data_IF_646218455895
#
_entry.id   IF_646218455895
#
_cell.length_a   1.000
_cell.length_b   1.000
_cell.length_c   1.000
_cell.angle_alpha   90.00
_cell.angle_beta   90.00
_cell.angle_gamma   90.00
#
_symmetry.space_group_name_H-M   'P 1'
#
loop_
_entity.id
_entity.type
_entity.pdbx_description
1 polymer ?
#
# COMPACT_ATOMS: atom_id res chain seq x y z
N UNK A 1 29.49 -15.14 9.56
CA UNK A 1 28.19 -14.82 8.61
C UNK A 1 28.46 -13.81 7.63
N UNK A 2 28.88 -14.03 6.21
CA UNK A 2 29.04 -12.74 5.10
C UNK A 2 27.67 -12.57 4.59
N UNK A 3 26.51 -12.29 5.19
CA UNK A 3 25.56 -11.77 4.06
C UNK A 3 25.94 -10.92 2.30
N UNK A 4 25.24 -11.13 1.35
CA UNK A 4 25.28 -10.22 0.42
C UNK A 4 24.59 -9.17 0.74
N UNK A 5 24.81 -8.12 -0.17
CA UNK A 5 24.85 -6.80 -0.50
C UNK A 5 23.36 -6.60 -0.31
N UNK A 6 22.56 -7.05 -0.95
CA UNK A 6 21.07 -7.70 -1.28
C UNK A 6 20.46 -8.33 -0.02
N UNK A 7 21.28 -9.45 0.05
CA UNK A 7 20.34 -9.88 1.46
C UNK A 7 20.79 -8.90 2.59
N UNK A 8 21.55 -7.92 2.90
CA UNK A 8 20.73 -6.74 4.38
C UNK A 8 19.89 -5.87 3.30
N UNK A 9 20.19 -5.74 2.40
CA UNK A 9 19.15 -4.70 1.60
C UNK A 9 17.88 -5.18 2.14
N UNK A 10 17.77 -6.57 2.00
CA UNK A 10 16.37 -7.21 2.08
C UNK A 10 15.96 -7.37 3.81
N UNK A 11 16.79 -7.91 4.54
CA UNK A 11 16.16 -7.80 5.81
C UNK A 11 16.24 -6.08 6.47
N UNK A 12 17.29 -5.26 5.74
CA UNK A 12 16.53 -3.59 6.29
C UNK A 12 15.18 -3.35 5.84
N UNK A 13 15.11 -3.81 5.17
CA UNK A 13 13.79 -3.33 4.35
C UNK A 13 12.72 -4.02 5.37
N UNK A 14 12.25 -5.40 5.51
CA UNK A 14 11.61 -5.83 6.29
C UNK A 14 11.60 -5.24 8.37
N UNK A 15 12.37 -5.24 8.25
CA UNK A 15 12.94 -4.45 9.86
C UNK A 15 12.42 -3.27 9.74
N UNK A 16 12.24 -2.24 8.82
CA UNK A 16 11.84 -1.01 8.40
C UNK A 16 10.22 -1.04 8.66
N UNK A 17 9.55 -1.89 8.22
CA UNK A 17 8.11 -2.14 7.97
C UNK A 17 7.53 -2.64 8.65
N UNK A 18 8.23 -3.73 9.64
CA UNK A 18 7.22 -4.70 10.66
C UNK A 18 6.44 -4.61 11.44
N UNK A 19 6.33 -3.29 12.35
CA UNK A 19 5.31 -3.14 12.57
C UNK A 19 4.14 -2.26 11.98
N UNK A 20 3.93 -1.77 10.47
CA UNK A 20 2.93 -1.31 10.14
C UNK A 20 2.09 -2.30 9.53
N UNK A 21 2.12 -3.62 9.32
CA UNK A 21 1.04 -4.58 9.78
C UNK A 21 -0.01 -4.15 10.89
N UNK A 22 0.28 -4.23 12.47
CA UNK A 22 -0.13 -4.31 13.43
C UNK A 22 -1.07 -2.32 13.25
N UNK A 23 0.02 -1.80 13.00
CA UNK A 23 -0.89 -0.07 13.03
C UNK A 23 -1.38 -0.27 12.06
N UNK A 24 -1.40 -0.45 10.89
CA UNK A 24 -2.79 -0.44 9.51
C UNK A 24 -4.06 -0.76 10.28
N UNK A 25 -4.55 -1.52 11.19
CA UNK A 25 -5.23 -1.86 11.46
C UNK A 25 -5.89 -0.74 12.89
N UNK A 26 -6.85 0.18 12.23
CA UNK A 26 -7.58 1.02 12.99
C UNK A 26 -8.41 0.54 14.65
N UNK A 27 -8.04 0.35 15.33
CA UNK A 27 -8.82 0.62 16.79
C UNK A 27 -9.33 -0.87 16.82
N UNK A 28 -9.07 -2.11 16.58
CA UNK A 28 -9.21 -3.18 16.65
C UNK A 28 -10.18 -4.34 14.98
N UNK A 29 -10.13 -3.14 14.11
CA UNK A 29 -10.47 -3.09 12.76
C UNK A 29 -9.96 -3.55 12.31
N UNK A 30 -10.42 -4.16 10.79
CA UNK A 30 -9.40 -5.04 9.82
C UNK A 30 -8.52 -3.36 9.14
N UNK A 31 -7.78 -3.41 8.38
CA UNK A 31 -6.79 -2.68 7.51
C UNK A 31 -7.75 -1.71 6.34
N UNK A 32 -7.80 -0.91 6.25
CA UNK A 32 -8.42 -0.38 4.71
C UNK A 32 -7.81 -1.10 3.64
N UNK A 33 -8.16 -1.05 2.55
CA UNK A 33 -7.80 -1.43 1.09
C UNK A 33 -6.79 -0.47 0.61
N UNK A 34 -6.59 1.00 0.95
CA UNK A 34 -6.02 1.89 0.80
C UNK A 34 -4.60 1.92 1.65
N UNK A 35 -4.91 1.67 2.63
CA UNK A 35 -3.45 1.20 4.08
C UNK A 35 -2.57 -0.15 3.02
N UNK A 36 -3.39 -1.10 3.22
CA UNK A 36 -2.62 -2.45 2.53
C UNK A 36 -2.28 -1.89 0.86
N UNK A 37 -3.08 -1.26 -0.03
CA UNK A 37 -1.88 -0.92 -0.90
C UNK A 37 -0.66 -0.37 -0.85
N UNK A 38 -0.79 0.77 0.13
CA UNK A 38 0.26 1.64 0.18
C UNK A 38 1.66 0.69 1.21
N UNK A 39 1.05 -0.22 2.31
CA UNK A 39 1.61 -1.09 2.33
C UNK A 39 2.29 -1.54 1.78
N UNK A 40 1.93 -2.72 0.03
CA UNK A 40 2.69 -3.11 -0.61
C UNK A 40 3.05 -2.51 -1.61
N UNK A 41 2.83 -1.11 -2.11
CA UNK A 41 4.10 -0.24 -2.98
C UNK A 41 4.91 0.25 -1.95
N UNK A 42 5.14 0.76 -0.93
CA UNK A 42 6.23 0.73 0.00
C UNK A 42 7.19 -0.32 0.23
N UNK A 43 6.59 -1.72 0.76
CA UNK A 43 7.40 -2.69 0.90
C UNK A 43 8.10 -3.62 -0.34
N UNK A 44 7.19 -3.81 -1.42
CA UNK A 44 7.38 -4.26 -2.57
C UNK A 44 8.06 -5.88 -2.72
N UNK A 45 9.22 -5.83 -2.86
CA UNK A 45 8.95 -7.66 -2.80
C UNK A 45 9.38 -8.06 -1.66
N UNK A 46 9.32 -7.36 -0.42
CA UNK A 46 9.66 -7.68 0.86
C UNK A 46 8.19 -7.81 1.63
N UNK A 47 7.21 -6.74 1.25
CA UNK A 47 6.29 -7.10 1.66
C UNK A 47 5.64 -8.40 2.66
N UNK A 48 5.17 -9.65 1.84
CA UNK A 48 5.13 -11.20 2.04
C UNK A 48 5.74 -11.08 3.48
N UNK A 49 7.59 -11.40 2.97
CA UNK A 49 8.61 -11.65 4.12
C UNK A 49 8.24 -10.78 5.85
N UNK A 50 7.78 -9.55 5.17
CA UNK A 50 7.39 -8.68 6.32
C UNK A 50 5.57 -9.11 6.72
N UNK A 51 5.56 -9.42 6.48
CA UNK A 51 4.02 -10.20 7.33
C UNK A 51 4.45 -10.99 8.27
N UNK A 52 5.43 -12.28 7.71
CA UNK A 52 5.67 -13.17 8.79
C UNK A 52 6.85 -13.15 9.86
N UNK A 53 7.66 -11.86 9.32
CA UNK A 53 8.68 -10.83 10.51
C UNK A 53 7.55 -10.65 11.70
N UNK A 54 6.53 -9.98 11.25
CA UNK A 54 5.40 -9.63 11.93
C UNK A 54 4.75 -10.53 12.91
N UNK A 55 4.29 -11.56 12.11
CA UNK A 55 3.71 -12.69 13.30
C UNK A 55 4.78 -13.22 14.19
N UNK A 56 5.92 -13.54 13.73
CA UNK A 56 7.36 -14.31 14.83
C UNK A 56 7.86 -12.99 15.82
N UNK A 57 8.11 -11.44 15.24
CA UNK A 57 7.68 -10.69 16.12
C UNK A 57 6.82 -10.52 17.39
N UNK A 58 5.58 -10.62 17.21
CA UNK A 58 4.41 -10.95 17.78
C UNK A 58 4.06 -11.61 18.86
N UNK A 59 4.39 -12.99 18.55
CA UNK A 59 4.60 -14.16 19.33
C UNK A 59 5.98 -13.93 20.24
N UNK A 60 7.09 -13.40 19.59
CA UNK A 60 8.68 -13.35 20.82
C UNK A 60 8.31 -12.51 21.79
N UNK A 61 7.67 -11.29 21.11
CA UNK A 61 7.22 -10.46 22.16
C UNK A 61 6.14 -10.94 23.98
N UNK A 62 5.41 -11.85 23.44
CA UNK A 62 4.49 -12.35 24.65
C UNK A 62 5.07 -13.76 25.17
N UNK A 63 5.66 -14.24 24.06
CA UNK A 63 5.89 -15.68 24.94
C UNK A 63 5.37 -16.59 25.35
N UNK A 64 5.37 -17.68 26.09
CA UNK A 64 4.44 -18.92 26.56
C UNK A 64 3.29 -18.08 27.19
N UNK A 65 3.06 -17.17 27.27
CA UNK A 65 1.71 -17.19 28.21
C UNK A 65 0.29 -15.94 27.42
N UNK A 66 0.76 -16.49 25.78
CA UNK A 66 -0.27 -15.54 24.70
C UNK A 66 -1.64 -16.09 25.00
N UNK A 67 -2.64 -15.23 24.64
CA UNK A 67 -3.86 -15.13 24.67
C UNK A 67 -4.51 -15.59 23.41
N UNK A 68 -4.51 -16.84 23.39
CA UNK A 68 -5.48 -17.42 22.08
C UNK A 68 -6.30 -16.24 21.10
N UNK A 69 -7.16 -15.67 21.87
CA UNK A 69 -7.94 -14.44 21.66
C UNK A 69 -7.66 -13.80 20.49
N UNK A 70 -6.30 -13.15 21.18
CA UNK A 70 -5.54 -11.76 20.75
C UNK A 70 -4.59 -12.08 19.77
N UNK A 71 -4.50 -13.71 19.68
CA UNK A 71 -3.51 -14.41 18.47
C UNK A 71 -3.99 -14.61 17.45
N UNK A 72 -5.25 -15.07 17.12
CA UNK A 72 -6.38 -15.56 16.69
C UNK A 72 -6.97 -13.91 15.63
N UNK A 73 -6.99 -12.69 16.31
CA UNK A 73 -7.35 -11.51 15.97
C UNK A 73 -6.50 -11.00 15.34
N UNK A 74 -4.53 -11.09 15.33
CA UNK A 74 -3.56 -10.97 14.54
C UNK A 74 -3.53 -11.68 13.67
N UNK A 75 -3.73 -12.93 13.62
CA UNK A 75 -3.49 -13.75 11.90
C UNK A 75 -5.09 -13.49 11.12
N UNK A 76 -5.76 -12.97 12.15
CA UNK A 76 -6.70 -11.87 11.20
C UNK A 76 -6.56 -11.28 10.15
N UNK A 77 -5.82 -9.94 11.10
CA UNK A 77 -5.20 -9.01 9.75
C UNK A 77 -4.60 -9.63 9.64
N UNK A 78 -2.97 -10.26 9.64
CA UNK A 78 -2.47 -10.34 8.27
C UNK A 78 -3.59 -11.62 7.06
N UNK A 79 -4.33 -12.09 7.61
CA UNK A 79 -5.01 -12.96 6.41
C UNK A 79 -5.59 -12.29 5.46
N UNK A 80 -6.26 -10.88 6.10
CA UNK A 80 -6.91 -9.89 5.32
C UNK A 80 -5.90 -9.20 4.41
N UNK A 81 -4.99 -8.93 4.86
CA UNK A 81 -3.65 -8.17 4.36
C UNK A 81 -3.35 -8.73 3.37
N UNK A 82 -2.64 -10.05 3.75
CA UNK A 82 -2.52 -10.98 2.74
C UNK A 82 -3.24 -11.15 1.53
N UNK A 83 -4.86 -11.54 1.74
CA UNK A 83 -5.96 -11.87 0.55
C UNK A 83 -6.04 -10.49 -0.25
N UNK A 84 -6.12 -9.45 0.14
CA UNK A 84 -6.46 -7.90 -0.27
C UNK A 84 -4.95 -7.74 -1.72
N UNK A 85 -3.79 -8.22 -0.55
CA UNK A 85 -2.57 -7.50 -1.25
C UNK A 85 -2.07 -8.80 -3.01
N UNK A 86 -3.03 -10.24 -2.63
CA UNK A 86 -3.38 -10.50 -3.46
C UNK A 86 -3.86 -10.03 -4.60
N UNK A 87 -5.25 -9.69 -4.36
CA UNK A 87 -6.19 -9.23 -5.06
C UNK A 87 -5.54 -7.98 -5.98
N UNK A 88 -5.13 -6.88 -5.16
CA UNK A 88 -4.88 -6.40 -5.39
C UNK A 88 -3.40 -5.95 -6.46
N UNK A 89 -2.38 -7.11 -6.36
CA UNK A 89 -1.25 -7.84 -7.18
C UNK A 89 -2.08 -7.50 -8.88
N UNK A 90 -3.34 -8.53 -8.97
CA UNK A 90 -3.93 -8.27 -10.13
C UNK A 90 -4.36 -6.81 -10.61
N UNK A 91 -4.86 -6.39 -9.73
CA UNK A 91 -5.56 -4.67 -10.14
C UNK A 91 -4.29 -4.22 -10.59
N UNK A 92 -3.18 -4.08 -10.26
CA UNK A 92 -1.75 -3.24 -10.68
C UNK A 92 -1.33 -3.88 -11.56
N UNK A 93 -1.68 -5.15 -12.10
CA UNK A 93 -1.28 -5.83 -13.39
C UNK A 93 -2.16 -5.48 -14.22
N UNK A 94 -3.49 -4.89 -14.75
CA UNK A 94 -4.04 -4.64 -15.34
C UNK A 94 -3.69 -2.91 -15.75
N UNK A 95 -4.44 -2.83 -17.41
CA UNK A 95 -3.73 -1.43 -18.10
C UNK A 95 -4.13 -0.88 -17.07
N UNK A 96 -3.83 1.14 -16.94
CA UNK A 96 -4.00 1.98 -16.16
C UNK A 96 -5.08 2.64 -16.99
N UNK A 97 -5.94 3.03 -15.65
CA UNK A 97 -7.41 4.32 -15.79
C UNK A 97 -6.81 4.85 -17.40
N UNK A 98 -5.74 5.65 -16.91
CA UNK A 98 -5.12 7.22 -17.18
C UNK A 98 -3.69 7.02 -17.38
N UNK A 99 -2.93 7.95 -18.29
CA UNK A 99 -1.45 7.65 -18.65
C UNK A 99 -0.86 9.09 -18.30
N UNK A 100 0.13 9.52 -18.32
CA UNK A 100 0.67 10.54 -18.20
C UNK A 100 0.55 11.32 -19.36
N UNK A 101 0.54 11.27 -20.53
CA UNK A 101 0.48 11.81 -21.35
C UNK A 101 -1.05 12.42 -21.68
N UNK A 102 -1.76 11.16 -21.80
CA UNK A 102 -3.68 11.77 -21.24
C UNK A 102 -3.72 13.03 -20.41
N UNK A 103 -3.54 12.57 -18.80
CA UNK A 103 -2.95 13.53 -17.96
C UNK A 103 -2.82 14.64 -18.31
N UNK A 104 -1.28 15.40 -19.10
CA UNK A 104 -0.67 16.30 -19.25
C UNK A 104 -1.59 17.12 -20.86
N UNK A 105 -1.70 16.23 -21.38
CA UNK A 105 -2.65 16.76 -22.71
C UNK A 105 -4.14 17.42 -22.19
N UNK A 106 -5.05 17.07 -21.39
CA UNK A 106 -6.14 17.31 -20.77
C UNK A 106 -6.13 18.09 -20.49
N UNK A 107 -4.90 18.67 -19.14
CA UNK A 107 -4.92 19.41 -18.14
C UNK A 107 -3.92 20.76 -18.63
N UNK A 108 -3.27 20.49 -19.49
CA UNK A 108 -2.48 21.38 -19.92
C UNK A 108 -1.05 21.38 -18.99
N UNK A 109 -0.84 20.30 -18.83
CA UNK A 109 0.43 20.29 -17.67
C UNK A 109 1.57 20.04 -18.28
N UNK A 110 2.69 20.65 -17.74
CA UNK A 110 4.08 20.37 -18.18
C UNK A 110 4.64 18.91 -17.35
N UNK A 111 4.99 18.45 -17.99
CA UNK A 111 6.30 17.00 -17.69
C UNK A 111 6.77 17.30 -16.68
N UNK A 112 6.36 16.56 -15.41
CA UNK A 112 6.93 17.01 -14.20
C UNK A 112 6.27 16.22 -13.21
N UNK A 113 7.07 16.10 -11.77
CA UNK A 113 6.70 15.24 -10.55
C UNK A 113 5.29 15.13 -10.39
N UNK A 114 4.61 16.08 -10.89
CA UNK A 114 3.35 16.56 -10.47
C UNK A 114 2.38 15.08 -11.06
N UNK A 115 2.83 14.90 -12.52
CA UNK A 115 2.25 14.04 -13.43
C UNK A 115 2.16 12.37 -12.48
N UNK A 116 3.76 12.20 -12.11
CA UNK A 116 4.30 11.14 -11.27
C UNK A 116 2.82 10.90 -9.88
N UNK A 117 2.83 11.75 -9.40
CA UNK A 117 1.85 12.04 -8.40
C UNK A 117 0.49 12.02 -8.28
N UNK A 118 0.01 12.50 -9.64
CA UNK A 118 -1.39 12.40 -9.95
C UNK A 118 -1.60 10.56 -10.70
N UNK A 119 -1.11 10.49 -11.23
CA UNK A 119 -1.15 8.82 -11.24
C UNK A 119 -1.09 7.98 -10.26
N UNK A 120 -0.48 8.44 -9.09
CA UNK A 120 -0.24 7.50 -8.07
C UNK A 120 -1.81 7.37 -7.10
N UNK A 121 -2.25 8.79 -7.48
CA UNK A 121 -3.41 8.98 -6.52
C UNK A 121 -4.36 7.92 -7.26
N UNK A 122 -4.33 8.17 -8.66
CA UNK A 122 -5.85 7.49 -9.28
C UNK A 122 -5.15 5.98 -9.03
N UNK A 123 -3.64 5.42 -8.94
CA UNK A 123 -3.63 4.02 -8.65
C UNK A 123 -4.30 3.60 -7.64
N UNK A 124 -3.72 4.62 -6.27
CA UNK A 124 -4.47 4.21 -4.79
C UNK A 124 -5.85 3.96 -4.55
N UNK A 125 -6.97 5.10 -5.25
CA UNK A 125 -8.10 4.80 -5.56
C UNK A 125 -8.65 4.06 -6.25
N UNK A 126 -7.86 3.64 -7.29
CA UNK A 126 -8.37 2.59 -8.12
C UNK A 126 -8.01 1.01 -6.94
N UNK A 127 -7.00 0.81 -6.66
CA UNK A 127 -6.52 -0.28 -5.48
C UNK A 127 -8.02 -0.08 -4.33
N UNK A 128 -7.93 0.94 -4.01
CA UNK A 128 -9.05 1.25 -2.70
C UNK A 128 -10.53 0.74 -3.43
N UNK A 129 -10.49 0.73 -4.65
CA UNK A 129 -12.13 0.25 -5.00
C UNK A 129 -13.08 1.60 -5.31
N UNK A 130 -12.26 2.90 -5.36
CA UNK A 130 -12.91 3.89 -5.20
C UNK A 130 -13.15 4.77 -6.44
N UNK A 131 -12.57 4.19 -7.60
CA UNK A 131 -12.43 4.63 -8.93
C UNK A 131 -12.27 3.12 -9.78
N UNK A 132 -13.02 3.13 -10.52
CA UNK A 132 -13.06 2.20 -11.62
C UNK A 132 -13.00 2.49 -13.07
N UNK A 133 -12.79 3.39 -13.33
CA UNK A 133 -13.32 3.96 -14.96
C UNK A 133 -12.27 5.16 -14.98
N UNK A 134 -12.19 5.02 -16.62
CA UNK A 134 -11.21 6.45 -16.74
C UNK A 134 -12.04 7.98 -16.49
N UNK A 135 -13.36 8.04 -16.57
CA UNK A 135 -13.94 8.70 -16.02
C UNK A 135 -13.91 9.59 -15.20
N UNK A 136 -13.98 8.46 -14.18
CA UNK A 136 -13.91 8.50 -12.20
C UNK A 136 -12.05 8.93 -12.21
N UNK A 137 -11.36 8.74 -12.93
CA UNK A 137 -10.02 9.36 -12.59
C UNK A 137 -9.50 10.13 -13.35
N UNK A 138 -10.53 11.10 -14.04
CA UNK A 138 -10.06 12.20 -14.33
C UNK A 138 -11.13 13.11 -13.87
N UNK A 139 -11.87 12.29 -12.94
CA UNK A 139 -12.23 13.85 -12.16
C UNK A 139 -11.63 13.76 -10.51
N UNK A 140 -11.41 12.78 -10.71
CA UNK A 140 -10.46 12.54 -9.14
C UNK A 140 -8.84 13.78 -9.47
N UNK A 141 -8.30 13.86 -10.75
CA UNK A 141 -7.30 14.31 -11.32
C UNK A 141 -7.57 15.89 -11.42
N UNK A 142 -8.66 16.02 -11.64
CA UNK A 142 -9.52 17.21 -11.45
C UNK A 142 -9.58 18.00 -10.20
N UNK A 143 -9.56 17.23 -9.32
CA UNK A 143 -10.13 17.57 -8.18
C UNK A 143 -9.17 17.91 -7.04
N UNK A 144 -8.21 17.19 -7.77
CA UNK A 144 -6.81 17.30 -6.98
C UNK A 144 -5.94 18.46 -7.46
N UNK A 145 -6.17 18.56 -8.93
CA UNK A 145 -5.71 20.34 -9.10
C UNK A 145 -6.09 21.41 -8.69
N UNK A 146 -7.56 21.33 -8.44
CA UNK A 146 -8.27 22.24 -7.84
C UNK A 146 -8.01 22.85 -6.38
N UNK A 147 -7.60 22.02 -5.49
CA UNK A 147 -7.21 21.89 -4.20
C UNK A 147 -5.93 22.48 -4.16
N UNK A 148 -5.18 22.51 -4.85
CA UNK A 148 -3.76 22.83 -5.53
C UNK A 148 -3.89 23.88 -5.89
N UNK A 149 -5.03 24.34 -6.61
CA UNK A 149 -4.70 25.99 -6.74
C UNK A 149 -5.27 27.04 -5.93
N UNK A 150 -6.17 26.52 -5.10
CA UNK A 150 -6.66 27.31 -3.16
C UNK A 150 -5.90 27.26 -2.48
N UNK A 151 -4.86 26.74 -2.50
CA UNK A 151 -3.29 26.86 -1.34
C UNK A 151 -2.03 27.76 -2.09
N UNK A 152 -2.23 28.67 -2.54
CA UNK A 152 -1.28 29.59 -2.67
C UNK A 152 -1.49 31.12 -2.94
#
# INVERSE_FOLDING_TARGET
>A
LRFSGRGIDHVTRMVQHHLRPGQMAERGGLPSRRAIYRFYRDADDVAVDTLYLNMADYLAARGPDIDEQDWSGHCRVIDHILREGLANAEAVRAPGLVNGTEIMTKFSLPPGPVIGQLLEAVREARAAGEISSTREAIQLVKSRLDIGDSGA
#
